data_IF_332851287421
#
_entry.id   IF_332851287421
#
_cell.length_a   1.000
_cell.length_b   1.000
_cell.length_c   1.000
_cell.angle_alpha   90.00
_cell.angle_beta   90.00
_cell.angle_gamma   90.00
#
_symmetry.space_group_name_H-M   'P 1'
#
loop_
_entity.id
_entity.type
_entity.pdbx_description
1 polymer ?
#
# COMPACT_ATOMS: atom_id res chain seq x y z
N UNK A 1 5.67 -8.27 1.83
CA UNK A 1 5.59 -7.27 0.10
C UNK A 1 4.77 -7.87 -1.01
N UNK A 2 4.70 -9.08 -0.99
CA UNK A 2 4.24 -9.94 -2.11
C UNK A 2 2.55 -9.82 -1.67
N UNK A 3 2.12 -10.32 -0.23
CA UNK A 3 0.65 -9.89 -0.02
C UNK A 3 -0.12 -9.10 0.39
N UNK A 4 0.94 -7.62 0.08
CA UNK A 4 0.44 -6.10 0.01
C UNK A 4 0.03 -5.67 -1.46
N UNK A 5 0.37 -6.73 -2.70
CA UNK A 5 0.46 -6.68 -3.69
C UNK A 5 -0.77 -7.30 -4.14
N UNK A 6 -0.78 -8.51 -3.62
CA UNK A 6 -1.92 -9.26 -3.86
C UNK A 6 -3.43 -8.43 -3.10
N UNK A 7 -3.33 -7.88 -1.77
CA UNK A 7 -4.42 -7.13 -0.99
C UNK A 7 -4.42 -5.85 -2.04
N UNK A 8 -3.62 -5.22 -2.25
CA UNK A 8 -4.17 -3.69 -3.21
C UNK A 8 -4.82 -4.36 -4.28
N UNK A 9 -4.68 -5.52 -5.07
CA UNK A 9 -4.98 -5.90 -6.08
C UNK A 9 -4.04 -5.24 -7.05
N UNK A 10 -3.08 -5.15 -6.71
CA UNK A 10 -1.69 -4.36 -7.63
C UNK A 10 -0.48 -5.34 -7.70
N UNK A 11 0.37 -4.78 -9.01
CA UNK A 11 1.62 -5.43 -9.17
C UNK A 11 2.73 -4.94 -7.71
N UNK A 12 3.67 -6.02 -7.61
CA UNK A 12 4.83 -5.79 -6.91
C UNK A 12 5.72 -4.30 -6.93
N UNK A 13 5.55 -3.87 -7.97
CA UNK A 13 6.52 -3.04 -8.62
C UNK A 13 5.80 -1.77 -8.62
N UNK A 14 4.29 -1.63 -8.55
CA UNK A 14 3.07 -0.45 -8.50
C UNK A 14 3.42 -0.12 -7.01
N UNK A 15 3.28 -1.44 -5.82
CA UNK A 15 3.44 -1.49 -4.30
C UNK A 15 4.97 -0.48 -4.27
N UNK A 16 6.30 -1.09 -5.09
CA UNK A 16 7.37 -0.51 -4.37
C UNK A 16 7.33 1.01 -4.68
N UNK A 17 6.61 1.24 -6.00
CA UNK A 17 6.36 2.81 -6.63
C UNK A 17 5.77 3.68 -5.29
N UNK A 18 4.67 3.20 -4.79
CA UNK A 18 4.12 3.61 -3.81
C UNK A 18 4.28 3.81 -2.16
N UNK A 19 5.21 2.98 -1.90
CA UNK A 19 6.36 3.62 -0.92
C UNK A 19 7.51 4.26 -1.10
N UNK A 20 8.47 4.24 -2.43
CA UNK A 20 9.23 5.41 -2.55
C UNK A 20 8.26 6.73 -2.77
N UNK A 21 7.35 6.72 -3.61
CA UNK A 21 6.54 8.18 -3.29
C UNK A 21 6.06 8.69 -1.98
N UNK A 22 5.55 7.87 -1.05
CA UNK A 22 5.61 8.00 0.63
C UNK A 22 3.77 8.07 0.35
N UNK A 23 3.73 6.97 -0.37
CA UNK A 23 1.84 7.16 -0.01
C UNK A 23 1.63 5.38 0.77
N UNK A 24 2.71 4.81 1.52
CA UNK A 24 2.10 3.68 2.12
C UNK A 24 3.16 4.65 3.71
N UNK A 25 2.68 4.11 4.97
CA UNK A 25 3.59 3.30 6.29
C UNK A 25 3.95 2.42 5.83
N UNK A 26 5.35 2.29 6.52
CA UNK A 26 5.84 1.04 6.60
C UNK A 26 6.85 0.91 7.36
N UNK A 27 6.96 -0.65 8.03
CA UNK A 27 8.16 -0.70 9.15
C UNK A 27 9.05 -1.27 8.34
N UNK A 28 10.40 -0.82 8.56
CA UNK A 28 11.93 -1.03 7.98
C UNK A 28 12.83 -1.88 9.04
N UNK A 29 12.77 -3.57 8.83
CA UNK A 29 13.61 -4.54 9.99
C UNK A 29 14.76 -4.91 8.64
N UNK A 30 16.17 -4.26 9.36
CA UNK A 30 17.08 -4.39 8.03
C UNK A 30 17.00 -4.66 6.31
N UNK A 31 16.72 -5.41 6.02
CA UNK A 31 16.54 -5.04 4.62
C UNK A 31 15.13 -5.47 3.86
N UNK A 32 14.11 -6.19 5.07
CA UNK A 32 12.79 -6.25 4.93
C UNK A 32 11.84 -5.44 5.39
N UNK A 33 11.06 -5.05 3.95
CA UNK A 33 9.81 -3.85 4.48
C UNK A 33 8.63 -5.04 4.99
N UNK A 34 8.23 -4.60 5.79
CA UNK A 34 6.85 -4.46 6.10
C UNK A 34 5.51 -3.37 6.57
N UNK A 35 4.53 -4.01 6.22
CA UNK A 35 3.75 -3.19 6.19
C UNK A 35 1.90 -3.38 6.80
N UNK A 36 1.46 -2.89 7.75
CA UNK A 36 0.10 -2.93 8.10
C UNK A 36 -0.84 -2.74 7.62
N UNK A 37 -1.70 -4.17 7.81
CA UNK A 37 -2.97 -4.26 6.91
C UNK A 37 -4.17 -3.07 7.63
N UNK A 38 -4.02 -2.25 8.58
CA UNK A 38 -4.48 -0.97 8.46
C UNK A 38 -4.06 0.35 8.31
N UNK A 39 -2.70 0.28 7.62
CA UNK A 39 -2.14 1.18 6.97
C UNK A 39 -2.86 1.15 5.96
N UNK A 40 -2.61 0.27 5.55
CA UNK A 40 -3.50 -0.53 3.71
C UNK A 40 -5.04 -0.06 3.79
N UNK A 41 -5.55 -0.35 4.96
CA UNK A 41 -7.22 -0.41 4.94
C UNK A 41 -7.12 1.52 5.11
N UNK A 42 -6.58 2.12 5.96
CA UNK A 42 -6.41 3.43 6.08
C UNK A 42 -5.93 4.47 4.79
N UNK A 43 -5.49 3.70 4.03
CA UNK A 43 -4.71 4.37 2.69
C UNK A 43 -5.85 3.70 1.36
N UNK A 44 -6.73 2.55 1.70
CA UNK A 44 -7.52 2.69 0.99
C UNK A 44 -9.00 3.66 0.98
N UNK A 45 -9.53 3.69 2.17
CA UNK A 45 -10.05 4.31 2.78
C UNK A 45 -10.07 6.19 1.87
N UNK A 46 -8.93 6.59 2.67
CA UNK A 46 -8.45 7.71 2.43
C UNK A 46 -8.57 8.15 0.50
N UNK A 47 -8.63 6.97 -0.19
CA UNK A 47 -7.92 7.09 -1.92
C UNK A 47 -9.53 6.27 -2.58
N UNK A 48 -10.26 6.13 -2.04
CA UNK A 48 -11.47 5.91 -2.43
C UNK A 48 -12.21 6.85 -3.11
N UNK A 49 -12.77 7.11 -3.86
CA UNK A 49 -13.33 8.26 -5.21
C UNK A 49 -14.21 7.75 -5.27
N UNK A 50 -16.08 8.44 -4.68
CA UNK A 50 -17.11 8.12 -5.47
C UNK A 50 -17.62 8.75 -6.17
N UNK A 51 -17.73 8.48 -7.14
CA UNK A 51 -18.24 9.63 -8.72
C UNK A 51 -19.54 9.56 -8.81
N UNK A 52 -20.35 10.48 -8.12
CA UNK A 52 -21.89 10.30 -8.87
C UNK A 52 -21.94 10.43 -10.04
N UNK A 53 -22.14 9.29 -11.17
CA UNK A 53 -22.65 9.36 -12.21
C UNK A 53 -23.94 9.53 -12.39
#
# INVERSE_FOLDING_TARGET
MQDTAIYLGRSLNAVRQMLWDGKLPFIKDGKRIFIDVRDLDTWIERSKQTTAF
#
